data_IF_596922357858
#
_entry.id   IF_596922357858
#
_cell.length_a   1.000
_cell.length_b   1.000
_cell.length_c   1.000
_cell.angle_alpha   90.00
_cell.angle_beta   90.00
_cell.angle_gamma   90.00
#
_symmetry.space_group_name_H-M   'P 1'
#
loop_
_entity.id
_entity.type
_entity.pdbx_description
1 polymer ?
#
# COMPACT_ATOMS: atom_id res chain seq x y z
N UNK A 1 -74.78 -18.45 54.86
CA UNK A 1 -73.32 -18.32 54.72
C UNK A 1 -73.19 -19.57 53.67
N UNK A 2 -73.80 -20.21 52.74
CA UNK A 2 -73.68 -21.00 51.23
C UNK A 2 -73.25 -20.36 50.24
N UNK A 3 -73.77 -19.05 50.14
CA UNK A 3 -73.24 -18.37 48.72
C UNK A 3 -71.39 -18.06 49.05
N UNK A 4 -71.37 -17.58 50.00
CA UNK A 4 -69.88 -17.30 50.19
C UNK A 4 -68.89 -18.55 49.72
N UNK A 5 -69.37 -19.74 50.13
CA UNK A 5 -68.59 -21.47 49.94
C UNK A 5 -68.13 -21.32 48.47
N UNK A 6 -69.63 -20.80 47.73
CA UNK A 6 -69.71 -21.43 46.08
C UNK A 6 -69.03 -20.22 45.21
N UNK A 7 -68.73 -18.81 45.64
CA UNK A 7 -67.82 -17.80 45.09
C UNK A 7 -66.65 -18.13 45.67
N UNK A 8 -65.92 -18.71 46.65
CA UNK A 8 -64.80 -18.80 47.11
C UNK A 8 -64.06 -20.11 45.72
N UNK A 9 -65.10 -21.42 46.10
CA UNK A 9 -64.81 -22.37 45.03
C UNK A 9 -64.52 -22.02 43.99
N UNK A 10 -65.85 -21.22 43.33
CA UNK A 10 -65.45 -20.91 41.97
C UNK A 10 -64.08 -20.05 41.25
N UNK A 11 -63.75 -19.00 42.63
CA UNK A 11 -62.72 -18.47 42.40
C UNK A 11 -61.42 -19.66 42.04
N UNK A 12 -61.09 -20.53 43.01
CA UNK A 12 -59.90 -21.33 42.74
C UNK A 12 -60.01 -21.84 41.87
N UNK A 13 -61.07 -22.58 41.50
CA UNK A 13 -61.38 -23.18 39.63
C UNK A 13 -60.55 -22.20 38.57
N UNK A 14 -61.11 -21.08 38.49
CA UNK A 14 -60.36 -20.18 37.33
C UNK A 14 -59.35 -19.96 37.44
N UNK A 15 -58.88 -20.04 39.01
CA UNK A 15 -57.42 -19.48 39.16
C UNK A 15 -56.36 -20.79 38.50
N UNK A 16 -57.03 -22.60 38.45
CA UNK A 16 -56.54 -23.62 38.82
C UNK A 16 -56.47 -23.65 37.07
N UNK A 17 -57.86 -23.27 36.76
CA UNK A 17 -57.62 -23.25 34.66
C UNK A 17 -57.01 -22.56 34.13
N UNK A 18 -56.58 -21.04 34.47
CA UNK A 18 -55.68 -20.18 34.29
C UNK A 18 -54.46 -20.16 34.00
N UNK A 19 -53.85 -21.17 35.23
CA UNK A 19 -52.55 -21.61 35.21
C UNK A 19 -52.27 -22.73 34.64
N UNK A 20 -53.44 -23.95 34.23
CA UNK A 20 -52.82 -24.82 32.88
C UNK A 20 -52.98 -24.50 32.31
N UNK A 21 -53.76 -23.42 31.63
CA UNK A 21 -54.02 -22.87 30.46
C UNK A 21 -52.53 -22.21 29.63
N UNK A 22 -51.90 -21.45 30.94
CA UNK A 22 -50.54 -21.04 30.73
C UNK A 22 -49.61 -21.49 30.53
N UNK A 23 -49.40 -23.11 31.11
CA UNK A 23 -48.53 -24.01 31.34
C UNK A 23 -48.52 -24.70 29.59
N UNK A 24 -49.81 -25.18 29.48
CA UNK A 24 -50.11 -25.63 28.37
C UNK A 24 -49.97 -24.64 27.07
N UNK A 25 -49.92 -23.15 26.70
CA UNK A 25 -49.41 -22.32 26.02
C UNK A 25 -48.25 -22.08 26.05
N UNK A 26 -47.02 -22.41 26.90
CA UNK A 26 -46.18 -22.46 27.16
C UNK A 26 -45.50 -23.56 26.29
N UNK A 27 -45.79 -24.27 26.73
CA UNK A 27 -45.15 -25.60 26.26
C UNK A 27 -45.40 -26.17 24.75
N UNK A 28 -46.95 -26.12 24.29
CA UNK A 28 -47.81 -26.34 23.29
C UNK A 28 -47.02 -25.58 22.04
N UNK A 29 -46.60 -24.32 22.21
CA UNK A 29 -46.55 -23.19 21.30
C UNK A 29 -45.04 -23.69 20.66
N UNK A 30 -44.57 -24.64 20.12
CA UNK A 30 -43.23 -25.47 19.28
C UNK A 30 -43.15 -24.14 19.14
N UNK A 31 -41.91 -23.00 19.09
CA UNK A 31 -41.15 -22.21 18.34
C UNK A 31 -40.71 -22.89 17.34
N UNK A 32 -41.56 -22.87 16.44
CA UNK A 32 -40.68 -23.50 15.29
C UNK A 32 -39.77 -21.87 14.47
N UNK A 33 -38.99 -22.09 15.07
CA UNK A 33 -37.54 -21.01 13.92
C UNK A 33 -37.57 -22.10 13.34
N UNK A 34 -38.54 -21.13 12.19
CA UNK A 34 -38.21 -21.51 10.35
C UNK A 34 -36.58 -21.15 10.42
N UNK A 35 -35.55 -21.98 10.42
CA UNK A 35 -34.34 -21.48 10.05
C UNK A 35 -34.48 -20.75 8.59
N UNK A 36 -35.32 -19.45 7.92
CA UNK A 36 -35.01 -19.34 6.58
C UNK A 36 -33.10 -19.12 6.50
N UNK A 37 -32.28 -19.11 7.77
CA UNK A 37 -30.94 -18.99 7.45
C UNK A 37 -30.29 -20.19 6.53
N UNK A 38 -31.02 -21.15 6.06
CA UNK A 38 -30.23 -21.94 5.37
C UNK A 38 -30.73 -22.33 3.74
N UNK A 39 -31.42 -21.49 3.19
CA UNK A 39 -32.19 -21.53 1.56
C UNK A 39 -30.78 -20.49 0.74
N UNK A 40 -30.33 -19.09 1.52
CA UNK A 40 -29.42 -18.74 1.00
C UNK A 40 -28.10 -18.16 1.57
N UNK A 41 -27.66 -18.81 2.42
CA UNK A 41 -26.62 -18.93 3.66
C UNK A 41 -25.50 -19.02 2.33
N UNK A 42 -25.58 -19.53 1.15
CA UNK A 42 -24.65 -19.98 0.84
C UNK A 42 -24.40 -19.02 -0.57
N UNK A 43 -24.87 -17.62 -0.57
CA UNK A 43 -25.23 -16.70 -1.31
C UNK A 43 -24.15 -15.63 -0.69
N UNK A 44 -24.24 -15.53 0.54
CA UNK A 44 -23.75 -14.75 1.39
C UNK A 44 -22.28 -15.04 2.16
N UNK A 45 -22.03 -16.66 2.37
CA UNK A 45 -20.81 -16.94 2.01
C UNK A 45 -19.50 -16.62 1.38
N UNK A 46 -19.04 -15.27 1.74
CA UNK A 46 -17.99 -14.83 1.21
C UNK A 46 -16.54 -15.95 1.18
N UNK A 47 -16.24 -16.65 1.98
CA UNK A 47 -15.86 -17.61 2.06
C UNK A 47 -15.93 -18.38 3.15
N UNK A 48 -15.38 -20.20 2.63
CA UNK A 48 -15.64 -21.11 4.24
C UNK A 48 -15.13 -20.62 4.84
N UNK A 49 -15.65 -20.29 6.55
CA UNK A 49 -14.76 -20.26 7.73
C UNK A 49 -13.57 -20.89 7.83
N UNK A 50 -13.81 -22.18 7.47
CA UNK A 50 -12.83 -23.40 7.83
C UNK A 50 -11.46 -22.89 6.88
N UNK A 51 -11.85 -22.72 5.71
CA UNK A 51 -10.87 -22.26 4.49
C UNK A 51 -9.86 -21.41 4.70
N UNK A 52 -11.23 -20.27 5.43
CA UNK A 52 -10.46 -18.55 5.64
C UNK A 52 -9.22 -19.22 6.49
N UNK A 53 -9.61 -19.76 7.91
CA UNK A 53 -9.12 -19.86 8.95
C UNK A 53 -7.46 -21.02 8.62
N UNK A 54 -7.62 -22.10 7.65
CA UNK A 54 -6.77 -22.80 7.04
C UNK A 54 -5.87 -21.96 6.50
N UNK A 55 -6.12 -20.75 5.06
CA UNK A 55 -5.21 -20.03 4.59
C UNK A 55 -5.04 -18.92 5.58
N UNK A 56 -5.14 -18.06 6.24
CA UNK A 56 -4.75 -17.38 7.59
C UNK A 56 -3.32 -17.94 7.78
N UNK A 57 -3.46 -19.46 8.81
CA UNK A 57 -2.61 -20.35 9.39
C UNK A 57 -1.37 -20.97 8.31
N UNK A 58 -2.36 -20.89 7.39
CA UNK A 58 -0.77 -21.20 6.63
C UNK A 58 0.29 -19.92 5.52
N UNK A 59 -0.13 -18.54 6.23
CA UNK A 59 0.96 -17.92 6.12
C UNK A 59 1.74 -18.36 7.68
N UNK A 60 3.25 -18.05 6.96
CA UNK A 60 4.24 -18.36 7.89
C UNK A 60 5.65 -17.09 7.43
N UNK A 61 5.88 -16.14 8.85
CA UNK A 61 6.72 -15.01 8.93
C UNK A 61 7.97 -15.82 8.48
N UNK A 62 8.64 -16.94 8.58
CA UNK A 62 9.75 -17.18 7.98
C UNK A 62 9.90 -17.53 6.75
N UNK A 63 8.91 -18.07 5.65
CA UNK A 63 8.71 -18.10 4.86
C UNK A 63 8.64 -16.66 3.88
N UNK A 64 8.07 -15.41 4.22
CA UNK A 64 7.87 -13.89 4.11
C UNK A 64 9.37 -13.72 4.11
N UNK A 65 10.33 -14.02 5.10
CA UNK A 65 11.93 -13.75 5.53
C UNK A 65 12.59 -13.95 4.23
N UNK A 66 12.41 -15.41 4.08
CA UNK A 66 12.99 -16.03 3.39
C UNK A 66 12.99 -15.42 1.61
N UNK A 67 11.30 -14.93 1.33
CA UNK A 67 11.74 -14.38 -0.13
C UNK A 67 11.68 -13.01 -0.27
N UNK A 68 11.87 -12.34 0.91
CA UNK A 68 12.08 -10.75 1.10
C UNK A 68 13.50 -10.56 1.09
N UNK A 69 14.57 -11.64 1.68
CA UNK A 69 16.43 -12.46 1.16
C UNK A 69 16.30 -12.09 -0.08
N UNK A 70 16.05 -13.41 -0.58
CA UNK A 70 15.97 -13.81 -1.89
C UNK A 70 15.54 -12.94 -2.85
N UNK A 71 14.64 -11.65 -2.82
CA UNK A 71 14.01 -10.95 -3.83
C UNK A 71 15.09 -9.70 -3.84
N UNK A 72 15.70 -9.81 -3.02
CA UNK A 72 16.20 -8.70 -2.69
C UNK A 72 17.63 -8.63 -2.68
N UNK A 73 18.15 -9.39 -2.85
CA UNK A 73 19.59 -10.05 -3.09
C UNK A 73 20.52 -9.40 -4.48
N UNK A 74 19.76 -8.80 -5.27
CA UNK A 74 20.05 -8.09 -5.99
C UNK A 74 19.42 -6.77 -6.52
N UNK A 75 20.12 -5.96 -7.33
CA UNK A 75 19.24 -4.53 -7.71
C UNK A 75 18.38 -5.25 -8.56
N UNK A 76 17.00 -4.87 -9.30
CA UNK A 76 16.52 -5.19 -9.86
C UNK A 76 15.53 -3.97 -10.74
N UNK A 77 15.95 -3.22 -11.33
CA UNK A 77 15.05 -1.76 -11.54
C UNK A 77 14.62 -2.65 -13.45
N UNK A 78 13.71 -1.83 -13.26
CA UNK A 78 12.32 -2.39 -14.50
C UNK A 78 13.25 -2.11 -16.03
N UNK A 79 13.17 -3.49 -16.32
CA UNK A 79 13.51 -3.50 -17.89
C UNK A 79 15.33 -4.13 -18.46
N UNK A 80 16.05 -4.20 -16.95
CA UNK A 80 17.53 -4.66 -17.21
C UNK A 80 16.90 -6.25 -16.88
N UNK A 81 18.32 -7.28 -16.80
CA UNK A 81 18.19 -8.35 -16.83
C UNK A 81 17.84 -9.34 -15.68
N UNK A 82 18.33 -8.17 -14.75
CA UNK A 82 17.99 -9.09 -13.11
C UNK A 82 16.39 -8.69 -12.93
N UNK A 83 15.70 -7.54 -13.26
CA UNK A 83 14.07 -7.65 -13.34
C UNK A 83 13.77 -8.60 -14.00
N UNK A 84 13.92 -9.45 -14.88
CA UNK A 84 13.93 -10.49 -15.83
C UNK A 84 14.32 -11.98 -14.96
N UNK A 85 15.11 -11.74 -14.72
CA UNK A 85 15.83 -13.28 -13.52
C UNK A 85 14.81 -12.95 -12.26
N UNK A 86 13.90 -11.75 -11.51
CA UNK A 86 13.43 -11.87 -10.50
C UNK A 86 11.99 -12.52 -10.55
N UNK A 87 11.49 -12.11 -11.98
CA UNK A 87 10.02 -12.34 -12.83
C UNK A 87 10.38 -14.04 -12.81
N UNK A 88 11.65 -14.63 -13.29
CA UNK A 88 11.56 -15.96 -13.73
C UNK A 88 11.43 -16.59 -12.50
N UNK A 89 11.96 -16.27 -11.52
CA UNK A 89 12.19 -16.45 -9.80
C UNK A 89 10.27 -17.15 -9.81
N UNK A 90 9.49 -15.74 -9.84
CA UNK A 90 8.27 -15.57 -9.20
C UNK A 90 7.90 -17.02 -10.19
N UNK A 91 7.91 -16.72 -11.22
CA UNK A 91 6.97 -17.49 -12.76
C UNK A 91 7.36 -19.11 -12.22
N UNK A 92 8.45 -19.45 -11.32
CA UNK A 92 8.76 -20.76 -10.96
C UNK A 92 8.12 -21.69 -10.00
N UNK A 93 7.75 -20.12 -8.76
CA UNK A 93 7.58 -20.36 -7.70
C UNK A 93 5.90 -20.73 -7.74
N UNK A 94 5.28 -20.11 -8.88
CA UNK A 94 3.92 -20.74 -8.95
C UNK A 94 3.80 -21.11 -9.26
N UNK A 95 4.23 -21.75 -10.68
CA UNK A 95 4.41 -23.13 -11.10
C UNK A 95 4.16 -24.31 -10.05
N UNK A 96 5.27 -24.31 -9.23
CA UNK A 96 5.66 -25.56 -8.41
C UNK A 96 4.50 -25.47 -7.34
N UNK A 97 3.83 -24.18 -6.98
CA UNK A 97 2.21 -23.98 -6.24
C UNK A 97 1.19 -24.62 -6.84
N UNK A 98 1.30 -25.23 -8.63
CA UNK A 98 0.02 -25.69 -9.23
C UNK A 98 -0.88 -24.63 -9.49
N UNK A 99 -0.21 -23.00 -9.75
CA UNK A 99 -1.14 -22.32 -10.48
C UNK A 99 -0.51 -22.20 -11.77
N UNK A 100 -1.54 -21.45 -12.89
CA UNK A 100 -1.72 -21.39 -14.02
C UNK A 100 -1.01 -19.50 -13.91
N UNK A 101 0.38 -19.54 -15.14
CA UNK A 101 1.20 -18.64 -14.83
C UNK A 101 1.38 -18.04 -16.49
N UNK A 102 0.80 -16.62 -16.66
CA UNK A 102 1.24 -16.32 -18.00
C UNK A 102 2.65 -15.07 -17.33
N UNK A 103 3.18 -15.05 -18.44
CA UNK A 103 4.50 -13.44 -18.35
C UNK A 103 4.23 -12.39 -19.72
N UNK A 104 3.24 -11.56 -19.28
CA UNK A 104 2.74 -10.86 -20.99
C UNK A 104 4.20 -10.27 -20.32
N UNK A 105 4.70 -9.49 -22.06
CA UNK A 105 5.60 -8.64 -22.58
C UNK A 105 5.01 -7.68 -22.80
N UNK A 106 6.05 -5.89 -22.84
CA UNK A 106 5.56 -4.79 -23.46
C UNK A 106 6.42 -4.39 -23.83
N UNK A 107 6.65 -3.48 -24.79
CA UNK A 107 7.59 -1.98 -25.05
C UNK A 107 7.23 -0.99 -24.57
N UNK A 108 7.81 -0.64 -23.52
CA UNK A 108 7.55 0.82 -23.02
C UNK A 108 8.63 1.78 -23.36
N UNK A 109 7.77 2.85 -22.60
CA UNK A 109 9.72 4.41 -22.38
C UNK A 109 9.97 4.07 -21.94
N UNK A 110 11.28 3.75 -21.22
CA UNK A 110 11.71 3.90 -19.72
C UNK A 110 12.82 4.75 -19.89
N UNK A 111 13.68 5.41 -18.74
CA UNK A 111 14.46 6.08 -18.57
C UNK A 111 15.40 5.60 -17.74
N UNK A 112 16.79 5.61 -17.99
CA UNK A 112 18.38 5.54 -17.12
C UNK A 112 19.19 6.60 -17.64
N UNK A 113 20.26 6.64 -16.20
CA UNK A 113 21.09 7.68 -15.94
C UNK A 113 22.51 7.02 -17.44
N UNK A 114 23.19 7.78 -17.66
CA UNK A 114 24.89 7.18 -18.68
C UNK A 114 25.07 7.11 -17.46
N UNK A 115 25.69 5.20 -17.29
CA UNK A 115 26.34 5.07 -16.43
C UNK A 115 28.02 5.93 -16.32
N UNK A 116 28.19 6.12 -17.35
CA UNK A 116 29.60 6.55 -17.93
C UNK A 116 30.04 7.73 -17.81
N UNK A 117 28.90 8.86 -17.72
CA UNK A 117 28.69 10.24 -17.47
C UNK A 117 27.94 10.64 -16.46
N UNK A 118 28.57 10.05 -14.84
CA UNK A 118 27.06 10.48 -13.97
C UNK A 118 26.64 11.88 -14.00
N UNK A 119 25.46 12.25 -13.44
CA UNK A 119 24.74 13.44 -13.52
C UNK A 119 25.47 13.86 -12.27
N UNK A 120 26.05 15.08 -12.30
CA UNK A 120 26.87 16.12 -11.20
C UNK A 120 25.98 17.43 -10.97
N UNK A 121 25.66 18.05 -10.10
CA UNK A 121 25.73 19.41 -9.66
C UNK A 121 27.14 19.87 -8.80
N UNK A 122 27.55 21.18 -9.32
CA UNK A 122 28.73 21.58 -9.56
C UNK A 122 28.55 23.31 -8.57
N UNK A 123 29.11 23.41 -8.15
CA UNK A 123 29.49 25.05 -7.46
C UNK A 123 30.24 25.42 -8.02
N UNK A 124 30.20 26.47 -8.86
CA UNK A 124 31.71 27.13 -9.65
C UNK A 124 32.30 28.45 -9.02
N UNK A 125 33.28 28.97 -8.61
CA UNK A 125 33.87 31.02 -8.93
C UNK A 125 33.22 31.47 -9.91
N UNK A 126 33.86 32.76 -9.48
CA UNK A 126 33.10 33.72 -10.78
C UNK A 126 34.77 33.61 -11.65
N UNK A 127 35.80 32.51 -11.49
CA UNK A 127 37.18 32.17 -12.98
C UNK A 127 35.84 30.38 -13.19
N UNK A 128 35.02 30.18 -12.93
CA UNK A 128 34.40 28.94 -13.80
C UNK A 128 35.27 27.92 -13.18
N UNK A 129 35.99 27.90 -12.08
CA UNK A 129 36.49 27.06 -11.43
C UNK A 129 35.91 26.31 -10.49
N UNK A 130 35.63 24.89 -10.50
CA UNK A 130 34.98 24.21 -9.38
C UNK A 130 35.79 24.22 -8.52
N UNK A 131 34.17 25.10 -6.91
CA UNK A 131 34.78 24.50 -5.54
C UNK A 131 34.10 23.39 -5.00
N UNK A 132 32.55 23.26 -5.37
CA UNK A 132 32.19 22.23 -4.70
C UNK A 132 31.73 21.29 -5.75
N UNK A 133 31.47 19.78 -6.09
CA UNK A 133 31.31 18.74 -7.33
C UNK A 133 29.97 17.51 -5.92
N UNK A 134 29.18 17.36 -6.41
CA UNK A 134 28.59 15.91 -5.60
C UNK A 134 29.14 14.42 -6.99
N UNK A 135 28.99 13.67 -5.61
CA UNK A 135 29.74 12.43 -6.08
C UNK A 135 29.09 11.75 -7.56
N UNK A 136 27.98 11.83 -7.77
CA UNK A 136 27.23 11.80 -8.84
C UNK A 136 26.58 10.08 -8.57
N UNK A 137 27.09 9.71 -7.69
CA UNK A 137 26.84 7.86 -7.37
C UNK A 137 26.59 8.25 -5.75
N UNK A 138 25.84 6.77 -5.19
CA UNK A 138 25.79 6.82 -3.76
C UNK A 138 27.06 6.07 -2.88
N UNK A 139 27.59 6.54 -1.90
CA UNK A 139 28.66 5.74 -1.37
C UNK A 139 28.59 4.44 -1.44
N UNK A 140 28.88 3.89 -1.69
CA UNK A 140 29.64 2.42 -1.82
C UNK A 140 29.30 1.84 -0.13
N UNK A 141 28.82 1.20 0.81
CA UNK A 141 28.57 1.03 1.96
C UNK A 141 29.21 -0.79 2.24
N UNK A 142 29.02 -1.32 1.20
CA UNK A 142 29.67 -2.97 1.67
C UNK A 142 30.22 -3.18 -0.22
N UNK A 143 31.65 -3.20 -0.24
CA UNK A 143 32.13 -3.45 -1.46
C UNK A 143 31.97 -5.01 -2.01
N UNK A 144 31.28 -5.73 -1.62
CA UNK A 144 30.05 -6.83 -2.04
C UNK A 144 29.10 -6.56 -2.78
N UNK A 145 28.50 -5.50 -2.22
CA UNK A 145 27.10 -5.42 -3.10
C UNK A 145 27.07 -5.23 -4.45
N UNK A 146 26.34 -5.64 -5.19
CA UNK A 146 26.04 -5.72 -6.31
C UNK A 146 26.10 -4.35 -6.93
N UNK A 147 26.51 -3.46 -8.28
CA UNK A 147 26.40 -2.06 -8.28
C UNK A 147 24.97 -1.98 -8.88
N UNK A 148 24.10 -0.67 -8.29
CA UNK A 148 23.31 0.08 -8.40
C UNK A 148 23.71 0.88 -9.67
N UNK A 149 22.14 1.60 -10.04
CA UNK A 149 22.11 2.75 -11.12
C UNK A 149 22.75 3.97 -10.23
N UNK A 150 23.34 4.81 -11.32
CA UNK A 150 23.82 6.24 -10.41
C UNK A 150 22.23 7.10 -9.99
N UNK A 151 21.65 7.83 -9.09
CA UNK A 151 20.61 8.70 -9.05
C UNK A 151 20.43 9.59 -9.65
N UNK A 152 19.17 9.62 -10.21
CA UNK A 152 18.86 10.44 -11.57
C UNK A 152 17.29 10.82 -11.36
N UNK A 153 16.94 11.31 -12.07
CA UNK A 153 15.18 11.48 -11.97
C UNK A 153 14.97 11.47 -13.45
N UNK A 154 13.94 10.09 -13.50
CA UNK A 154 13.64 9.59 -14.61
C UNK A 154 12.42 10.28 -15.80
N UNK A 155 12.93 10.48 -16.43
CA UNK A 155 12.32 11.17 -17.69
C UNK A 155 12.68 12.79 -17.77
N UNK A 156 13.94 13.03 -17.39
CA UNK A 156 13.70 14.52 -17.12
C UNK A 156 14.63 14.65 -18.68
N UNK A 157 14.97 16.14 -18.85
CA UNK A 157 15.54 15.87 -20.42
C UNK A 157 16.42 16.12 -19.89
N UNK A 158 17.67 15.58 -21.45
CA UNK A 158 19.21 15.92 -21.08
C UNK A 158 19.56 17.29 -21.43
N UNK A 159 20.55 17.70 -20.27
CA UNK A 159 20.89 19.28 -20.40
C UNK A 159 21.86 20.12 -19.23
N UNK A 160 22.73 20.39 -19.22
CA UNK A 160 23.43 21.54 -18.58
C UNK A 160 23.06 22.84 -18.81
N UNK A 161 22.66 22.95 -17.16
CA UNK A 161 22.37 24.00 -16.94
C UNK A 161 22.73 25.23 -15.99
N UNK A 162 23.34 26.52 -15.51
CA UNK A 162 24.14 27.10 -14.94
C UNK A 162 23.37 28.52 -14.51
N UNK A 163 23.48 28.87 -12.82
CA UNK A 163 22.93 30.19 -12.94
C UNK A 163 23.82 30.63 -11.67
N UNK A 164 24.01 31.80 -11.69
CA UNK A 164 23.96 32.26 -10.34
C UNK A 164 22.94 32.92 -9.43
N UNK A 165 22.07 32.27 -9.34
CA UNK A 165 20.95 32.24 -8.22
C UNK A 165 20.45 30.79 -8.36
N UNK A 166 20.66 30.83 -7.08
CA UNK A 166 20.36 29.75 -6.29
C UNK A 166 19.14 29.85 -5.37
N UNK A 167 18.27 29.54 -5.24
CA UNK A 167 16.96 29.71 -4.09
C UNK A 167 16.22 27.97 -3.36
N UNK A 168 16.15 28.61 -2.25
CA UNK A 168 15.56 27.32 -1.19
C UNK A 168 14.14 27.29 -1.99
N UNK A 169 13.47 26.64 -2.33
CA UNK A 169 11.92 26.42 -2.51
C UNK A 169 10.98 25.48 -1.73
N UNK A 170 11.45 24.84 -0.59
CA UNK A 170 11.46 24.57 0.58
C UNK A 170 10.66 23.19 0.09
N UNK A 171 9.03 22.39 0.04
CA UNK A 171 8.86 20.93 -0.41
C UNK A 171 7.97 21.64 -1.87
N UNK A 172 8.71 22.45 -3.00
CA UNK A 172 8.50 23.34 -3.92
C UNK A 172 6.55 22.73 -4.32
N UNK A 173 5.74 23.55 -3.26
CA UNK A 173 4.58 23.41 -3.66
C UNK A 173 3.58 24.79 -4.30
N UNK A 174 2.91 24.42 -4.61
CA UNK A 174 2.72 26.24 -5.49
C UNK A 174 2.72 27.21 -4.52
N UNK A 175 2.45 27.03 -3.41
CA UNK A 175 2.15 27.87 -2.24
C UNK A 175 3.93 28.24 -1.53
N UNK A 176 4.77 27.27 -1.77
CA UNK A 176 5.91 27.37 -1.44
C UNK A 176 6.72 28.18 -2.52
N UNK A 177 6.53 28.09 -4.07
CA UNK A 177 6.99 29.59 -5.07
C UNK A 177 6.37 30.19 -4.78
N UNK A 178 5.01 30.52 -4.85
CA UNK A 178 4.41 31.67 -4.87
C UNK A 178 5.07 32.51 -3.99
N UNK A 179 4.98 31.87 -2.20
CA UNK A 179 6.02 32.83 -1.40
C UNK A 179 7.34 32.83 -1.78
N UNK A 180 8.07 32.24 -2.40
CA UNK A 180 9.03 32.82 -2.60
C UNK A 180 9.60 33.71 -3.76
N UNK A 181 8.27 33.72 -4.90
CA UNK A 181 8.08 34.85 -5.80
C UNK A 181 7.62 35.77 -5.24
N UNK A 182 7.07 35.90 -3.88
CA UNK A 182 6.86 37.08 -3.26
C UNK A 182 7.83 37.85 -2.33
N UNK A 183 8.73 37.55 -1.79
CA UNK A 183 10.08 37.35 -1.31
C UNK A 183 11.21 38.06 -2.48
N UNK A 184 11.18 37.39 -3.62
CA UNK A 184 12.44 37.87 -4.55
C UNK A 184 12.12 37.93 -5.71
N UNK A 185 10.70 38.33 -6.24
CA UNK A 185 10.11 38.53 -7.36
C UNK A 185 10.22 37.66 -8.15
N UNK A 186 9.33 37.96 -9.41
CA UNK A 186 9.43 36.64 -10.55
C UNK A 186 10.29 37.25 -11.68
N UNK A 187 10.62 37.76 -11.71
CA UNK A 187 11.79 38.47 -12.39
C UNK A 187 13.00 37.72 -12.05
N UNK A 188 13.35 37.63 -10.46
CA UNK A 188 14.39 36.89 -10.49
C UNK A 188 14.59 35.74 -10.29
N UNK A 189 13.10 34.78 -10.53
CA UNK A 189 13.20 33.34 -10.17
C UNK A 189 13.58 32.70 -12.04
N UNK A 190 13.56 33.67 -12.77
CA UNK A 190 13.33 33.35 -14.53
C UNK A 190 15.29 33.31 -14.44
N UNK A 191 15.76 32.17 -15.46
CA UNK A 191 16.54 31.26 -15.46
C UNK A 191 17.56 31.17 -13.58
N UNK A 192 16.85 31.00 -12.48
CA UNK A 192 17.43 30.48 -10.96
C UNK A 192 16.84 29.23 -11.48
N UNK A 193 18.36 28.54 -10.66
CA UNK A 193 18.55 26.95 -9.67
C UNK A 193 17.40 27.39 -8.50
N UNK A 194 16.50 26.21 -8.56
CA UNK A 194 15.63 26.08 -6.82
C UNK A 194 15.81 25.06 -6.44
N UNK A 195 16.57 24.48 -5.26
CA UNK A 195 16.50 23.40 -4.70
C UNK A 195 15.38 23.20 -3.24
N UNK A 196 14.92 21.95 -3.49
CA UNK A 196 13.56 21.63 -3.46
C UNK A 196 13.82 20.16 -2.44
N UNK A 197 13.04 20.08 -1.19
CA UNK A 197 13.24 18.91 -0.48
C UNK A 197 11.82 18.13 -0.94
N UNK A 198 12.30 16.80 -0.79
CA UNK A 198 10.93 15.42 -0.79
C UNK A 198 10.18 15.30 0.33
N UNK A 199 9.15 14.98 -0.40
CA UNK A 199 7.60 15.41 0.42
C UNK A 199 6.86 16.02 0.09
N UNK A 200 5.49 16.01 1.29
CA UNK A 200 4.27 16.68 0.52
C UNK A 200 3.35 16.61 -0.73
N UNK A 201 3.90 16.34 -2.10
CA UNK A 201 3.58 16.23 -3.06
C UNK A 201 4.20 15.61 -4.23
N UNK A 202 3.77 15.08 -4.84
CA UNK A 202 4.41 14.14 -6.06
C UNK A 202 5.70 14.93 -6.65
N UNK A 203 6.47 13.87 -7.04
CA UNK A 203 8.06 14.75 -7.11
C UNK A 203 7.97 15.20 -8.74
N UNK A 204 7.05 14.95 -9.59
CA UNK A 204 6.96 15.48 -11.15
C UNK A 204 5.88 16.74 -10.95
N UNK A 205 5.23 17.06 -9.63
CA UNK A 205 4.48 17.96 -9.57
C UNK A 205 5.44 19.39 -8.88
N UNK A 206 6.57 19.20 -8.66
CA UNK A 206 7.95 20.34 -8.40
C UNK A 206 8.50 20.99 -9.46
#
# INVERSE_FOLDING_TARGET
MITKFILIGAGVVVTIALGLGIIIGHFAIKKTTSSTTGKYDYLTRDADQQNYKTFISSIQSANIEANLKDLTSRPHLAGLPEDLASAVVIEQRWLNDGLQVTKPKYNVLLSYPDENNPNRVTLTNGSGSIILQTTGTEQVYDATQPKTVNPFLAYTPNGTVSSTKLYYGNYGQLEDIQRLASIVGNASLQGSIIIMRYGKIFRGDK
#
